data_IF_603515688594
#
_entry.id   IF_603515688594
#
_cell.length_a   1.000
_cell.length_b   1.000
_cell.length_c   1.000
_cell.angle_alpha   90.00
_cell.angle_beta   90.00
_cell.angle_gamma   90.00
#
_symmetry.space_group_name_H-M   'P 1'
#
loop_
_entity.id
_entity.type
_entity.pdbx_description
1 polymer ?
#
# COMPACT_ATOMS: atom_id res chain seq x y z
N UNK A 1 -16.75 7.47 -0.31
CA UNK A 1 -15.63 6.76 -1.57
C UNK A 1 -14.28 6.25 -0.65
N UNK A 2 -13.46 5.50 -1.10
CA UNK A 2 -12.20 5.17 -0.42
C UNK A 2 -11.34 6.30 -1.27
N UNK A 3 -10.50 6.54 -0.34
CA UNK A 3 -9.66 7.61 -1.54
C UNK A 3 -8.36 6.39 -1.26
N UNK A 4 -7.86 6.71 -2.64
CA UNK A 4 -6.62 6.66 -2.91
C UNK A 4 -5.26 8.10 -3.17
N UNK A 5 -3.71 6.88 -3.36
CA UNK A 5 -3.11 7.90 -3.55
C UNK A 5 -2.79 8.78 -4.72
N UNK A 6 -2.77 9.97 -4.71
CA UNK A 6 -2.53 10.86 -5.59
C UNK A 6 -1.20 11.69 -5.79
N UNK A 7 -0.30 12.18 -6.27
CA UNK A 7 0.53 12.61 -6.66
C UNK A 7 0.79 13.81 -5.16
N UNK A 8 0.14 14.69 -5.11
CA UNK A 8 0.06 15.41 -4.01
C UNK A 8 0.30 14.92 -2.65
N UNK A 9 -0.25 13.70 -2.53
CA UNK A 9 -0.28 12.85 -1.42
C UNK A 9 0.98 11.89 -1.63
N UNK A 10 1.32 11.71 -2.57
CA UNK A 10 2.69 10.74 -2.13
C UNK A 10 3.54 11.70 -2.18
N UNK A 11 3.81 13.16 -2.51
CA UNK A 11 4.70 14.36 -1.77
C UNK A 11 4.86 14.22 -0.43
N UNK A 12 3.58 14.33 -0.53
CA UNK A 12 3.29 15.15 1.66
C UNK A 12 4.27 13.61 2.22
N UNK A 13 3.97 12.49 2.03
CA UNK A 13 3.85 11.60 2.63
C UNK A 13 5.67 11.03 2.06
N UNK A 14 6.13 11.14 1.35
CA UNK A 14 7.52 10.95 0.99
C UNK A 14 8.30 11.53 1.94
N UNK A 15 8.07 12.75 1.65
CA UNK A 15 8.48 14.13 2.66
C UNK A 15 8.91 13.85 4.22
N UNK A 16 7.31 13.26 4.74
CA UNK A 16 7.10 12.99 6.30
C UNK A 16 8.53 12.41 6.13
N UNK A 17 8.40 11.28 5.71
CA UNK A 17 9.07 9.84 5.75
C UNK A 17 10.80 10.25 5.22
N UNK A 18 11.23 11.42 4.94
CA UNK A 18 12.41 11.85 4.61
C UNK A 18 12.40 10.87 3.33
N UNK A 19 11.82 10.06 2.68
CA UNK A 19 12.36 9.93 1.25
C UNK A 19 12.08 10.15 0.00
N UNK A 20 13.31 10.49 -0.25
CA UNK A 20 13.32 11.94 -1.90
C UNK A 20 13.14 10.62 -2.82
N UNK A 21 12.05 10.70 -3.46
CA UNK A 21 11.70 10.52 -4.85
C UNK A 21 12.93 10.36 -5.94
N UNK A 22 14.00 9.43 -6.13
CA UNK A 22 14.63 9.72 -7.49
C UNK A 22 13.63 8.92 -8.56
N UNK A 23 14.04 9.66 -9.75
CA UNK A 23 13.86 9.05 -10.85
C UNK A 23 13.25 7.67 -11.26
N UNK A 24 14.13 6.90 -10.45
CA UNK A 24 13.17 5.06 -10.70
C UNK A 24 12.29 5.40 -9.43
N UNK A 25 12.59 5.93 -8.38
CA UNK A 25 11.53 5.84 -7.19
C UNK A 25 10.42 6.69 -7.10
N UNK A 26 10.26 7.90 -8.23
CA UNK A 26 8.97 8.56 -8.35
C UNK A 26 8.30 7.80 -9.47
N UNK A 27 8.78 7.15 -10.05
CA UNK A 27 8.15 6.10 -11.44
C UNK A 27 7.20 5.16 -10.64
N UNK A 28 7.68 4.24 -9.48
CA UNK A 28 7.37 3.53 -8.69
C UNK A 28 6.16 3.90 -7.95
N UNK A 29 6.12 5.02 -7.11
CA UNK A 29 4.86 5.62 -6.41
C UNK A 29 4.18 6.43 -7.05
N UNK A 30 4.46 6.84 -8.29
CA UNK A 30 3.23 7.90 -8.88
C UNK A 30 2.62 6.80 -9.70
N UNK A 31 1.34 6.12 -9.16
CA UNK A 31 0.38 5.28 -9.88
C UNK A 31 -1.03 5.51 -9.88
N UNK A 32 -1.71 6.23 -11.37
CA UNK A 32 -2.81 6.97 -11.30
C UNK A 32 -3.80 5.82 -10.62
N UNK A 33 -4.74 6.69 -10.15
CA UNK A 33 -6.15 5.97 -9.56
C UNK A 33 -6.55 4.85 -10.60
N UNK A 34 -6.80 5.49 -11.51
CA UNK A 34 -7.98 4.91 -12.61
C UNK A 34 -7.12 3.59 -12.71
N UNK A 35 -6.05 3.29 -12.81
CA UNK A 35 -4.63 2.50 -13.29
C UNK A 35 -4.90 1.70 -12.00
N UNK A 36 -4.70 1.90 -10.91
CA UNK A 36 -4.31 1.02 -9.22
C UNK A 36 -6.44 0.19 -9.78
N UNK A 37 -7.50 0.92 -10.04
CA UNK A 37 -8.58 0.47 -9.93
C UNK A 37 -8.82 -0.78 -11.24
N UNK A 38 -8.41 -0.56 -12.10
CA UNK A 38 -8.02 -1.53 -13.28
C UNK A 38 -7.27 -2.67 -13.13
N UNK A 39 -6.38 -3.08 -12.47
CA UNK A 39 -5.93 -3.91 -11.54
C UNK A 39 -6.06 -4.72 -11.23
N UNK A 40 -6.66 -3.76 -9.78
CA UNK A 40 -7.41 -4.59 -8.77
C UNK A 40 -8.77 -5.44 -9.43
N UNK A 41 -9.55 -4.80 -10.45
CA UNK A 41 -10.64 -5.38 -11.05
C UNK A 41 -10.07 -6.47 -11.94
N UNK A 42 -8.82 -6.64 -12.75
CA UNK A 42 -8.84 -7.07 -13.42
C UNK A 42 -8.20 -8.61 -12.66
N UNK A 43 -7.67 -8.21 -11.78
CA UNK A 43 -7.26 -9.07 -10.71
C UNK A 43 -8.17 -10.20 -9.89
N UNK A 44 -9.56 -10.27 -9.93
CA UNK A 44 -10.76 -10.66 -9.23
C UNK A 44 -10.76 -10.39 -7.80
N UNK A 45 -9.73 -9.79 -7.29
CA UNK A 45 -9.65 -9.42 -5.53
C UNK A 45 -11.29 -9.33 -5.34
N UNK A 46 -11.96 -9.61 -4.08
CA UNK A 46 -12.48 -8.64 -3.34
C UNK A 46 -12.80 -9.41 -2.25
N UNK A 47 -13.72 -8.76 -1.38
CA UNK A 47 -14.16 -8.78 -0.12
C UNK A 47 -13.77 -9.75 0.79
N UNK A 48 -13.99 -11.21 0.15
CA UNK A 48 -13.77 -12.49 0.69
C UNK A 48 -11.92 -12.58 0.48
N UNK A 49 -11.39 -12.20 0.11
CA UNK A 49 -9.85 -12.54 0.01
C UNK A 49 -9.32 -12.16 0.89
N UNK A 50 -7.91 -12.81 0.82
CA UNK A 50 -6.45 -12.40 1.84
C UNK A 50 -5.58 -12.27 0.66
N UNK A 51 -5.15 -11.08 0.62
CA UNK A 51 -4.16 -10.73 -0.36
C UNK A 51 -2.35 -10.55 0.31
N UNK A 52 -1.54 -10.82 0.05
CA UNK A 52 -0.04 -10.99 0.15
C UNK A 52 0.50 -10.18 -0.71
N UNK A 53 1.20 -9.07 -0.13
CA UNK A 53 1.63 -7.93 -0.91
C UNK A 53 3.30 -7.66 -0.88
N UNK A 54 4.16 -7.87 -1.61
CA UNK A 54 5.43 -7.91 -1.21
C UNK A 54 5.85 -6.69 -1.71
N UNK A 55 6.63 -6.08 -1.05
CA UNK A 55 7.11 -4.26 -1.37
C UNK A 55 5.52 -3.53 -2.01
N UNK A 56 4.86 -2.79 -0.99
CA UNK A 56 3.58 -2.37 -1.27
C UNK A 56 4.45 -0.60 -1.45
N UNK A 57 5.68 -0.33 -1.35
CA UNK A 57 5.69 1.21 -1.17
C UNK A 57 5.36 1.65 -0.52
N UNK A 58 4.34 3.20 -1.20
CA UNK A 58 3.45 4.42 -0.23
C UNK A 58 2.16 3.29 -0.41
N UNK A 59 2.19 2.60 -0.78
CA UNK A 59 0.94 1.39 -0.37
C UNK A 59 -0.22 1.85 -2.20
N UNK A 60 -0.09 2.53 -2.83
CA UNK A 60 -1.19 2.62 -4.32
C UNK A 60 -1.88 1.57 -4.23
N UNK A 61 -1.17 0.16 -4.56
CA UNK A 61 -1.77 -0.88 -4.67
C UNK A 61 -2.86 -1.68 -3.57
N UNK A 62 -1.57 -0.75 -2.47
CA UNK A 62 -2.22 -1.31 -0.91
C UNK A 62 -3.91 -0.69 -1.21
N UNK A 63 -4.18 0.37 -1.16
CA UNK A 63 -4.97 0.78 -0.75
C UNK A 63 -6.19 0.22 -1.84
N UNK A 64 -5.77 0.07 -3.22
CA UNK A 64 -6.85 -0.47 -4.17
C UNK A 64 -7.17 -1.66 -3.61
N UNK A 65 -6.24 -2.23 -3.03
CA UNK A 65 -6.90 -4.18 -2.77
C UNK A 65 -7.70 -3.96 -1.70
N UNK A 66 -7.75 -2.69 -0.38
CA UNK A 66 -8.37 -2.48 0.53
C UNK A 66 -10.16 -2.36 0.20
N UNK A 67 -9.86 -1.24 -0.73
CA UNK A 67 -11.06 -0.63 -1.52
C UNK A 67 -11.93 -1.61 -1.49
N UNK A 68 -11.42 -2.77 -2.09
CA UNK A 68 -12.31 -4.32 -2.58
C UNK A 68 -13.24 -4.75 -1.22
N UNK A 69 -12.76 -4.76 0.19
CA UNK A 69 -13.12 -5.36 1.44
C UNK A 69 -12.02 -6.18 1.85
N UNK A 70 -11.36 -6.53 0.72
CA UNK A 70 -10.21 -7.66 0.99
C UNK A 70 -9.60 -7.62 1.93
N UNK A 71 -8.92 -8.29 2.93
CA UNK A 71 -8.04 -8.22 3.79
C UNK A 71 -6.09 -7.93 3.21
N UNK A 72 -5.87 -7.36 3.61
CA UNK A 72 -4.34 -7.41 2.78
C UNK A 72 -3.14 -7.57 4.22
N UNK A 73 -2.29 -8.59 3.70
CA UNK A 73 -1.09 -8.58 4.91
C UNK A 73 0.43 -8.23 4.11
N UNK A 74 1.00 -7.21 3.75
CA UNK A 74 2.04 -6.13 3.14
C UNK A 74 3.24 -6.41 3.62
N UNK A 75 4.28 -7.23 2.99
CA UNK A 75 5.66 -7.12 3.33
C UNK A 75 6.65 -6.32 3.26
N UNK A 76 7.07 -5.08 3.65
CA UNK A 76 8.28 -4.08 3.13
C UNK A 76 9.34 -4.23 4.05
N UNK A 77 10.68 -4.41 3.33
CA UNK A 77 11.67 -4.43 3.50
C UNK A 77 12.49 -2.81 4.42
N UNK A 78 11.59 -2.01 3.64
CA UNK A 78 11.97 -0.25 4.18
C UNK A 78 11.71 -0.16 5.25
N UNK A 79 12.12 0.49 6.53
CA UNK A 79 11.76 0.57 8.00
C UNK A 79 10.48 1.94 7.96
N UNK A 80 11.11 2.97 7.17
CA UNK A 80 10.19 4.27 7.00
C UNK A 80 8.81 4.00 6.09
N UNK A 81 8.94 3.24 4.96
CA UNK A 81 8.19 2.34 4.19
C UNK A 81 6.77 1.73 5.24
N UNK A 82 7.24 0.96 5.45
CA UNK A 82 6.48 -0.15 6.75
C UNK A 82 5.61 0.57 7.71
N UNK A 83 6.90 1.60 8.23
CA UNK A 83 5.77 2.53 9.16
C UNK A 83 5.10 3.23 9.16
N UNK A 84 4.93 3.86 7.91
CA UNK A 84 4.23 4.62 7.57
C UNK A 84 3.12 4.29 6.95
N UNK A 85 3.03 2.96 6.43
CA UNK A 85 1.74 2.28 5.91
C UNK A 85 0.93 1.99 6.24
N UNK A 86 0.77 1.73 7.52
CA UNK A 86 -0.63 1.93 8.61
C UNK A 86 -1.06 3.23 8.96
N UNK A 87 -0.33 4.26 9.09
CA UNK A 87 -0.65 6.11 9.04
C UNK A 87 -1.85 6.32 7.69
N UNK A 88 -1.00 5.81 6.68
CA UNK A 88 -1.28 6.10 4.93
C UNK A 88 -2.86 5.43 5.38
N UNK A 89 -3.00 4.25 5.22
CA UNK A 89 -4.30 3.56 5.57
C UNK A 89 -5.21 3.96 6.66
N UNK A 90 -4.97 4.53 7.60
CA UNK A 90 -5.70 5.28 8.54
C UNK A 90 -6.07 6.98 8.29
N UNK A 91 -5.52 7.07 7.37
CA UNK A 91 -6.09 8.70 6.94
C UNK A 91 -6.65 8.52 6.00
N UNK A 92 -6.63 8.02 5.20
CA UNK A 92 -7.00 7.62 3.63
C UNK A 92 -8.37 6.27 3.78
N UNK A 93 -8.40 5.37 4.41
CA UNK A 93 -9.02 4.41 4.51
C UNK A 93 -9.59 3.99 5.76
N UNK A 94 -9.80 4.95 6.52
CA UNK A 94 -9.67 4.80 8.16
C UNK A 94 -10.81 3.63 8.32
N UNK A 95 -12.01 3.19 7.88
CA UNK A 95 -12.76 2.20 7.71
C UNK A 95 -11.85 0.60 7.56
N UNK A 96 -11.36 0.69 6.74
CA UNK A 96 -10.50 -0.55 6.18
C UNK A 96 -8.97 -0.91 6.97
N UNK A 97 -8.78 0.43 7.59
CA UNK A 97 -7.47 0.10 8.15
C UNK A 97 -6.91 -1.30 9.29
N UNK A 98 -8.23 -1.30 9.90
CA UNK A 98 -8.08 -2.42 10.40
C UNK A 98 -7.97 -4.09 9.46
N UNK A 99 -8.10 -4.11 8.52
CA UNK A 99 -7.72 -5.11 7.34
C UNK A 99 -6.24 -5.13 6.89
N UNK A 100 -5.62 -4.51 7.49
CA UNK A 100 -4.01 -4.21 6.87
C UNK A 100 -3.06 -4.56 7.78
N UNK A 101 -2.47 -5.76 7.54
CA UNK A 101 -1.57 -5.90 8.81
C UNK A 101 -0.18 -5.65 7.63
N UNK A 102 0.95 -5.42 8.55
CA UNK A 102 2.41 -5.19 7.69
C UNK A 102 3.10 -5.51 8.44
N UNK A 103 4.38 -6.07 8.32
CA UNK A 103 5.39 -6.49 8.38
C UNK A 103 6.44 -6.18 8.06
N UNK A 104 7.11 -5.76 8.57
CA UNK A 104 8.43 -5.03 8.02
C UNK A 104 10.09 -6.05 8.49
N UNK A 105 10.13 -6.76 7.05
CA UNK A 105 11.03 -7.93 6.83
C UNK A 105 11.40 -7.98 5.33
N UNK A 106 12.41 -8.31 5.34
CA UNK A 106 12.69 -9.48 3.74
C UNK A 106 11.73 -10.33 3.52
N UNK A 107 11.15 -10.56 2.44
CA UNK A 107 9.66 -11.27 1.96
C UNK A 107 10.91 -12.96 2.40
N UNK A 108 12.02 -12.64 1.90
CA UNK A 108 12.42 -14.25 1.53
C UNK A 108 12.91 -14.77 2.79
N UNK A 109 13.19 -14.26 3.80
CA UNK A 109 13.19 -14.73 5.06
C UNK A 109 11.53 -14.86 6.26
N UNK A 110 10.80 -14.55 5.54
CA UNK A 110 9.14 -14.79 6.36
C UNK A 110 8.72 -16.09 6.27
N UNK A 111 8.89 -16.70 7.43
CA UNK A 111 8.38 -18.12 7.56
C UNK A 111 6.72 -17.98 7.99
N UNK A 112 5.99 -17.42 8.60
CA UNK A 112 4.79 -17.17 8.86
C UNK A 112 4.19 -15.62 9.01
N UNK A 113 2.89 -15.38 8.62
CA UNK A 113 2.57 -14.21 8.08
C UNK A 113 1.82 -13.51 9.70
N UNK A 114 1.72 -12.52 9.35
CA UNK A 114 1.32 -11.67 10.54
C UNK A 114 -0.40 -11.72 10.88
#
# INVERSE_FOLDING_TARGET
MAELLDPRTVRRIADRIGLRPTKQRGQNFVVDANTVRRIVAKSGVGADDVVLEVGPGLGSLTLGLLETGARVTAIEIEDGLAAQLPHTAAELQPAAADRLAVAHADALDVTELP
#
